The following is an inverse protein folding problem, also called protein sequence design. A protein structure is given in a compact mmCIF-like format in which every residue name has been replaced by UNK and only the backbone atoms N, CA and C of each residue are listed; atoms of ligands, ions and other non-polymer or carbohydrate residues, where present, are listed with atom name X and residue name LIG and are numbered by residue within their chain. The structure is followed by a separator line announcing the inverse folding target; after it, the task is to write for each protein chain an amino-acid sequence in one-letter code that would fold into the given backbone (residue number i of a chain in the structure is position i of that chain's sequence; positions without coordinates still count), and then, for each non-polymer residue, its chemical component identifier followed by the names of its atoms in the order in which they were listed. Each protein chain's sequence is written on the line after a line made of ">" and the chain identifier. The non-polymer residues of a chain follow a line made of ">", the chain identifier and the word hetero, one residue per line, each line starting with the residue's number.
data_IF_434786122765
#
_entry.id   IF_434786122765
#
_cell.length_a   1.000
_cell.length_b   1.000
_cell.length_c   1.000
_cell.angle_alpha   90.00
_cell.angle_beta   90.00
_cell.angle_gamma   90.00
#
_symmetry.space_group_name_H-M   'P 1'
#
loop_
_entity.id
_entity.type
_entity.pdbx_description
1 polymer ?
#
# COMPACT_ATOMS: atom_id res chain seq x y z
N UNK A 1 -8.09 12.23 -17.26
CA UNK A 1 -6.96 13.21 -17.27
C UNK A 1 -6.24 13.21 -16.44
N UNK A 2 -4.57 13.41 -16.36
CA UNK A 2 -3.93 13.24 -15.35
C UNK A 2 -3.73 14.58 -14.73
N UNK A 3 -3.12 13.91 -13.67
CA UNK A 3 -3.24 15.36 -12.82
C UNK A 3 -2.46 14.82 -11.44
N UNK A 4 -1.83 15.52 -10.69
CA UNK A 4 -0.91 15.56 -9.50
C UNK A 4 -2.38 14.97 -8.20
N UNK A 5 -1.79 13.80 -7.66
CA UNK A 5 -2.30 13.73 -6.52
C UNK A 5 -2.54 14.61 -5.23
N UNK A 6 -3.89 14.12 -4.31
CA UNK A 6 -3.75 14.54 -3.03
C UNK A 6 -4.43 13.76 -2.02
N UNK A 7 -4.18 14.51 -0.99
CA UNK A 7 -4.56 13.85 0.39
C UNK A 7 -6.20 13.37 0.24
N UNK A 8 -6.88 14.10 -0.94
CA UNK A 8 -7.90 13.95 -0.95
C UNK A 8 -8.53 12.24 -1.77
N UNK A 9 -7.34 12.37 -2.91
CA UNK A 9 -7.29 10.88 -3.39
C UNK A 9 -6.81 9.66 -3.19
N UNK A 10 -6.68 9.56 -1.50
CA UNK A 10 -5.56 8.92 -1.20
C UNK A 10 -6.93 7.40 -0.80
N UNK A 11 -8.13 7.48 -0.84
CA UNK A 11 -9.32 6.58 -0.59
C UNK A 11 -9.32 5.83 -1.94
N UNK A 12 -9.85 6.47 -2.62
CA UNK A 12 -9.48 5.72 -4.14
C UNK A 12 -8.52 5.10 -4.95
N UNK A 13 -7.12 5.49 -4.28
CA UNK A 13 -5.96 5.33 -4.36
C UNK A 13 -5.62 3.61 -3.91
N UNK A 14 -6.23 3.76 -2.75
CA UNK A 14 -6.18 2.37 -1.63
C UNK A 14 -7.30 1.66 -2.30
N UNK A 15 -8.67 2.06 -3.08
CA UNK A 15 -9.26 0.93 -3.49
C UNK A 15 -8.45 0.57 -5.07
N UNK A 16 -7.83 1.56 -5.38
CA UNK A 16 -7.55 1.13 -7.13
C UNK A 16 -6.30 -0.13 -6.39
N UNK A 17 -5.64 0.17 -5.54
CA UNK A 17 -4.42 -0.57 -5.25
C UNK A 17 -5.20 -2.14 -4.74
N UNK A 18 -6.14 -2.01 -4.24
CA UNK A 18 -6.94 -3.37 -3.68
C UNK A 18 -7.64 -4.29 -4.62
N UNK A 19 -7.85 -3.30 -5.61
CA UNK A 19 -8.72 -4.01 -7.14
C UNK A 19 -7.82 -4.40 -7.83
N UNK A 20 -6.31 -4.26 -8.10
CA UNK A 20 -5.57 -4.43 -9.00
C UNK A 20 -4.37 -5.52 -8.57
N UNK A 21 -4.72 -5.71 -7.24
CA UNK A 21 -3.28 -6.70 -6.05
C UNK A 21 -4.42 -7.49 -5.11
N UNK A 22 -5.77 -8.19 -5.62
CA UNK A 22 -6.36 -8.50 -4.36
C UNK A 22 -6.06 -9.68 -3.74
N UNK A 23 -5.09 -9.99 -4.27
CA UNK A 23 -4.16 -11.37 -3.46
C UNK A 23 -3.09 -10.78 -3.19
N UNK A 24 -2.20 -9.85 -2.92
CA UNK A 24 -1.17 -9.43 -2.81
C UNK A 24 -1.11 -9.16 -0.80
N UNK A 25 0.55 -9.33 -0.33
CA UNK A 25 0.68 -9.28 0.77
C UNK A 25 0.19 -7.70 1.54
N UNK A 26 0.48 -6.83 0.59
CA UNK A 26 0.27 -5.64 1.01
C UNK A 26 -0.89 -5.17 1.17
N UNK A 27 -1.81 -5.72 0.35
CA UNK A 27 -3.36 -5.56 0.16
C UNK A 27 -3.61 -5.97 1.58
N UNK A 28 -3.37 -7.53 1.68
CA UNK A 28 -3.95 -8.24 3.15
C UNK A 28 -3.25 -7.53 4.11
N UNK A 29 -2.29 -7.10 4.26
CA UNK A 29 -1.64 -6.24 5.33
C UNK A 29 -2.33 -5.19 5.94
N UNK A 30 -2.42 -4.37 4.80
CA UNK A 30 -2.79 -2.84 4.48
C UNK A 30 -4.37 -2.58 4.68
N UNK A 31 -4.91 -3.57 4.34
CA UNK A 31 -6.53 -3.62 4.52
C UNK A 31 -7.32 -2.30 5.20
N UNK A 32 -8.00 -2.01 5.14
CA UNK A 32 -8.79 -1.12 6.21
C UNK A 32 -8.70 0.56 6.31
N UNK A 33 -7.40 1.26 5.58
CA UNK A 33 -7.43 2.38 6.26
C UNK A 33 -5.40 2.09 6.15
N UNK A 34 -5.44 1.50 6.32
CA UNK A 34 -3.65 1.45 6.53
C UNK A 34 -3.03 1.44 5.41
N UNK A 35 -3.82 0.62 3.97
CA UNK A 35 -2.99 1.59 2.72
C UNK A 35 -2.74 2.34 2.48
N UNK A 36 -4.17 3.68 2.80
CA UNK A 36 -4.37 4.76 2.74
C UNK A 36 -3.04 5.50 3.63
N UNK A 37 -2.89 4.99 4.46
CA UNK A 37 -1.45 5.28 5.50
C UNK A 37 -0.45 5.15 4.59
N UNK A 38 -0.11 4.18 3.89
CA UNK A 38 1.01 4.03 3.27
C UNK A 38 1.61 4.35 2.08
N UNK A 39 0.76 5.05 1.15
CA UNK A 39 0.86 6.00 0.26
C UNK A 39 0.69 7.23 0.63
N UNK A 40 0.55 7.63 2.37
CA UNK A 40 0.35 8.99 2.62
C UNK A 40 1.89 9.33 2.85
N UNK A 41 2.78 8.47 3.31
CA UNK A 41 4.15 8.47 2.97
C UNK A 41 4.51 8.78 1.81
N UNK A 42 4.70 8.13 1.34
CA UNK A 42 4.72 8.71 -0.41
C UNK A 42 4.48 10.31 -0.67
N UNK A 43 2.92 10.67 -0.40
CA UNK A 43 2.61 11.52 -0.84
C UNK A 43 3.52 13.09 -0.07
N UNK A 44 3.35 12.89 1.02
CA UNK A 44 3.74 13.47 2.38
C UNK A 44 5.76 13.90 1.67
N UNK A 45 6.23 13.09 1.22
CA UNK A 45 7.62 13.34 0.90
C UNK A 45 8.00 13.79 -0.69
N UNK A 46 7.16 13.27 -1.54
CA UNK A 46 7.38 13.83 -2.90
C UNK A 46 5.71 13.85 -3.61
N UNK A 47 4.81 14.94 -2.85
CA UNK A 47 3.98 15.25 -3.67
C UNK A 47 4.21 15.89 -5.28
N UNK A 48 5.01 16.40 -5.78
CA UNK A 48 5.37 16.81 -7.41
C UNK A 48 5.45 15.34 -7.75
N UNK A 49 5.58 14.43 -7.33
CA UNK A 49 5.82 12.84 -8.17
C UNK A 49 4.75 12.02 -7.94
N UNK A 50 3.44 12.09 -7.42
CA UNK A 50 2.97 11.23 -7.16
C UNK A 50 1.33 11.99 -8.34
N UNK A 51 1.18 11.09 -9.49
CA UNK A 51 -0.12 11.05 -10.65
C UNK A 51 -1.35 10.48 -9.78
N UNK A 52 -1.95 10.76 -10.80
CA UNK A 52 -3.31 9.94 -11.16
C UNK A 52 -3.82 9.63 -12.34
N UNK A 53 -4.78 9.02 -12.64
CA UNK A 53 -5.50 9.18 -13.70
C UNK A 53 -7.09 9.18 -13.33
N UNK A 54 -7.66 10.06 -13.74
CA UNK A 54 -8.96 10.58 -13.58
C UNK A 54 -10.06 10.48 -15.25
N UNK A 55 -10.89 9.38 -14.40
CA UNK A 55 -11.94 9.21 -15.82
C UNK A 55 -13.11 10.04 -15.01
N UNK A 56 -14.03 10.71 -16.01
CA UNK A 56 -14.84 11.85 -15.59
C UNK A 56 -16.19 10.89 -14.99
N UNK A 57 -16.40 9.73 -15.29
CA UNK A 57 -17.39 8.52 -15.01
C UNK A 57 -17.26 7.69 -14.17
N UNK A 58 -16.13 7.53 -13.59
CA UNK A 58 -15.60 6.40 -12.92
C UNK A 58 -14.58 6.76 -11.84
N UNK A 59 -14.23 8.41 -11.89
CA UNK A 59 -13.36 8.23 -10.75
C UNK A 59 -11.79 7.83 -11.38
N UNK A 60 -10.95 7.71 -9.62
CA UNK A 60 -9.52 7.78 -10.30
C UNK A 60 -9.77 5.94 -10.61
N UNK A 61 -8.86 6.00 -11.85
CA UNK A 61 -8.81 4.50 -12.57
C UNK A 61 -7.15 4.05 -12.78
N UNK A 62 -6.58 4.97 -12.46
CA UNK A 62 -4.82 5.06 -11.93
C UNK A 62 -4.09 5.63 -11.44
N UNK A 63 -3.08 5.29 -11.06
CA UNK A 63 -1.90 6.23 -10.06
C UNK A 63 -0.37 5.58 -10.41
N UNK A 64 0.52 7.08 -10.51
CA UNK A 64 2.07 6.65 -10.33
C UNK A 64 2.68 7.18 -9.43
N UNK A 65 3.47 6.93 -9.04
CA UNK A 65 4.88 7.99 -8.14
C UNK A 65 5.33 7.50 -8.19
N UNK A 66 6.79 8.66 -8.05
CA UNK A 66 7.99 8.53 -7.82
C UNK A 66 8.14 8.77 -6.47
N UNK A 67 9.63 7.98 -6.69
CA UNK A 67 10.54 8.61 -5.10
C UNK A 67 12.17 8.67 -5.74
N UNK A 68 12.77 9.09 -4.63
CA UNK A 68 14.07 9.06 -4.71
C UNK A 68 14.86 8.80 -3.57
N UNK A 69 14.11 7.97 -2.66
CA UNK A 69 15.02 6.98 -2.17
C UNK A 69 14.59 5.68 -1.93
N UNK A 70 14.95 4.57 -1.61
CA UNK A 70 14.87 3.22 -1.67
C UNK A 70 13.18 3.21 -1.51
N UNK A 71 12.42 1.51 -1.97
CA UNK A 71 11.39 1.54 -1.37
C UNK A 71 11.15 1.12 0.34
N UNK A 72 12.36 0.68 0.60
CA UNK A 72 12.41 0.39 1.59
C UNK A 72 12.23 1.41 2.62
N UNK A 73 12.78 2.59 2.47
CA UNK A 73 12.55 3.91 3.29
C UNK A 73 10.66 3.86 3.80
N UNK A 74 10.19 3.97 2.70
CA UNK A 74 9.04 4.25 2.91
C UNK A 74 8.26 3.31 4.13
N UNK A 75 8.54 1.59 3.79
CA UNK A 75 8.11 0.91 4.50
C UNK A 75 8.47 1.12 5.97
N UNK A 76 9.92 1.56 6.63
CA UNK A 76 10.09 1.54 8.02
C UNK A 76 9.51 3.02 8.25
N UNK A 77 9.12 3.78 7.82
CA UNK A 77 8.56 5.06 8.10
C UNK A 77 6.91 4.40 8.31
N UNK A 78 6.58 4.20 7.38
CA UNK A 78 4.98 4.02 7.67
C UNK A 78 4.50 2.88 8.44
N UNK A 79 5.66 1.72 8.89
CA UNK A 79 5.18 0.46 9.84
C UNK A 79 6.06 1.40 11.14
N UNK A 80 7.00 2.21 11.41
CA UNK A 80 7.36 3.23 12.22
C UNK A 80 5.66 4.14 13.06
N UNK A 81 4.98 4.72 11.90
CA UNK A 81 3.68 5.79 12.25
C UNK A 81 2.19 5.08 12.61
N UNK A 82 2.56 4.23 12.27
CA UNK A 82 1.46 2.74 12.23
C UNK A 82 1.38 1.75 13.15
N UNK A 83 2.72 1.52 13.64
CA UNK A 83 3.86 0.73 14.57
C UNK A 83 2.03 -0.47 15.17
N UNK A 84 0.66 0.22 16.19
CA UNK A 84 -0.17 -0.59 16.72
C UNK A 84 -0.99 -0.89 15.79
N UNK A 85 -1.17 -0.66 14.64
CA UNK A 85 -2.44 -0.41 13.33
C UNK A 85 -1.60 -1.62 12.58
N UNK A 86 -0.70 -1.78 12.32
CA UNK A 86 0.06 -3.13 11.82
C UNK A 86 0.57 -4.40 12.98
N UNK A 87 0.66 -4.11 13.81
CA UNK A 87 0.70 -5.31 15.22
C UNK A 87 -0.63 -5.90 15.26
N UNK A 88 -2.02 -4.94 15.50
CA UNK A 88 -3.04 -5.80 15.62
C UNK A 88 -3.42 -6.31 14.48
N UNK A 89 -3.14 -5.77 13.19
CA UNK A 89 -3.61 -6.36 11.51
C UNK A 89 -3.06 -7.68 11.83
N UNK A 90 -1.61 -7.82 12.03
CA UNK A 90 -0.83 -9.04 11.74
C UNK A 90 -1.53 -10.15 12.53
N UNK A 91 -1.87 -9.84 13.82
CA UNK A 91 -2.36 -10.56 14.61
C UNK A 91 -3.49 -11.49 13.90
N UNK A 92 -4.87 -10.20 13.84
CA UNK A 92 -6.02 -10.66 12.87
C UNK A 92 -5.89 -11.74 11.99
N UNK A 93 -4.98 -11.24 11.03
CA UNK A 93 -4.94 -12.05 9.70
C UNK A 93 -3.75 -13.23 10.30
N UNK A 94 -2.98 -13.56 10.97
CA UNK A 94 -2.79 -14.73 11.48
C UNK A 94 -3.87 -15.37 11.67
N UNK A 95 -4.80 -15.03 12.85
CA UNK A 95 -5.91 -15.85 13.50
C UNK A 95 -7.03 -16.30 12.61
N UNK A 96 -7.09 -15.37 11.55
CA UNK A 96 -7.84 -15.88 10.34
C UNK A 96 -7.49 -16.66 9.52
N UNK A 97 -6.01 -17.02 9.25
CA UNK A 97 -5.91 -18.05 7.99
C UNK A 97 -5.85 -16.89 6.74
N UNK A 98 -5.19 -15.87 6.93
CA UNK A 98 -5.40 -14.89 5.32
C UNK A 98 -4.02 -15.89 4.11
N UNK A 99 -4.60 -16.40 3.11
CA UNK A 99 -3.96 -17.16 2.99
C UNK A 99 -2.46 -16.17 1.72
N UNK A 100 -3.11 -14.92 1.94
CA UNK A 100 -1.93 -13.80 1.12
C UNK A 100 -0.59 -14.03 2.61
N UNK A 101 -0.95 -13.45 3.55
CA UNK A 101 -0.11 -13.31 4.38
C UNK A 101 1.07 -14.70 4.73
N UNK A 102 0.26 -15.81 4.89
CA UNK A 102 0.87 -16.76 4.79
C UNK A 102 1.93 -17.31 3.52
N UNK A 103 1.24 -16.69 2.53
CA UNK A 103 2.03 -17.05 1.04
C UNK A 103 3.31 -16.08 1.53
N UNK A 104 3.40 -15.15 1.78
CA UNK A 104 4.49 -13.77 1.72
C UNK A 104 5.74 -14.63 3.12
N UNK A 105 5.04 -15.22 4.12
CA UNK A 105 5.93 -15.31 5.27
C UNK A 105 6.63 -17.16 5.00
N UNK A 106 5.80 -18.03 4.12
CA UNK A 106 6.24 -19.15 3.08
C UNK A 106 7.31 -18.75 2.35
N UNK A 107 7.14 -17.86 1.77
CA UNK A 107 8.45 -17.43 0.37
C UNK A 107 9.82 -17.23 1.11
N UNK A 108 9.55 -16.17 2.36
CA UNK A 108 11.00 -15.76 3.00
C UNK A 108 11.71 -17.42 3.64
N UNK A 109 10.28 -18.41 4.35
CA UNK A 109 11.71 -19.59 4.83
C UNK A 109 12.23 -20.03 3.65
N UNK A 110 11.61 -19.98 2.41
CA UNK A 110 12.34 -21.17 1.58
C UNK A 110 13.13 -19.90 0.35
N UNK A 111 13.46 -19.25 0.45
CA UNK A 111 14.29 -18.04 -0.17
C UNK A 111 15.36 -19.14 -0.41
N UNK A 112 15.63 -19.02 -1.81
CA UNK A 112 16.68 -19.04 -2.66
C UNK A 112 17.91 -18.81 -2.11
N UNK A 113 19.04 -19.86 -2.38
CA UNK A 113 20.69 -18.95 -2.09
C UNK A 113 21.19 -18.91 -3.27
N UNK A 114 21.36 -17.21 -3.50
CA UNK A 114 22.51 -16.49 -4.13
C UNK A 114 23.27 -15.80 -3.50
#
# INVERSE_FOLDING_TARGET
>A
MIRQATANDLDEIARVHAKCFPNSFSTALCGGGLLKAFYNEYLKDVPGLFFVAEDEQNGICGFCMGYFCEHNEYWKKFLKHNFFRVFFRCIKLALTGNKAFYKKYSKRKVKPMF
#
